data_IF_946524866853
#
_entry.id   IF_946524866853
#
_cell.length_a   1.000
_cell.length_b   1.000
_cell.length_c   1.000
_cell.angle_alpha   90.00
_cell.angle_beta   90.00
_cell.angle_gamma   90.00
#
_symmetry.space_group_name_H-M   'P 1'
#
loop_
_entity.id
_entity.type
_entity.pdbx_description
1 polymer ?
#
# COMPACT_ATOMS: atom_id res chain seq x y z
N UNK A 1 18.03 -0.87 -12.08
CA UNK A 1 17.65 0.04 -13.18
C UNK A 1 16.94 -0.91 -14.09
N UNK A 2 15.70 -0.42 -14.26
CA UNK A 2 14.77 -1.57 -15.59
C UNK A 2 15.65 -1.20 -16.66
N UNK A 3 15.54 -1.95 -17.73
CA UNK A 3 15.99 -1.96 -18.64
C UNK A 3 15.02 -1.32 -20.09
N UNK A 4 13.99 -2.00 -19.92
CA UNK A 4 12.54 -1.84 -20.66
C UNK A 4 11.46 -1.96 -19.57
N UNK A 5 10.82 -1.12 -20.25
CA UNK A 5 9.12 -1.20 -19.64
C UNK A 5 8.28 -2.42 -18.74
N UNK A 6 8.72 -3.82 -19.62
CA UNK A 6 8.10 -4.58 -19.40
C UNK A 6 8.97 -5.16 -17.86
N UNK A 7 9.66 -5.46 -17.83
CA UNK A 7 10.62 -5.51 -16.94
C UNK A 7 9.93 -4.79 -15.60
N UNK A 8 9.82 -3.35 -15.38
CA UNK A 8 9.33 -2.81 -14.54
C UNK A 8 7.83 -3.13 -14.48
N UNK A 9 6.61 -3.47 -15.36
CA UNK A 9 5.24 -3.93 -15.38
C UNK A 9 5.43 -5.35 -14.66
N UNK A 10 5.82 -6.26 -15.03
CA UNK A 10 5.97 -7.72 -14.89
C UNK A 10 6.08 -7.61 -12.79
N UNK A 11 7.29 -6.73 -12.42
CA UNK A 11 7.48 -6.72 -11.41
C UNK A 11 6.63 -5.62 -10.17
N UNK A 12 6.04 -4.32 -10.92
CA UNK A 12 5.14 -3.51 -10.28
C UNK A 12 3.83 -4.39 -10.12
N UNK A 13 3.01 -5.35 -11.27
CA UNK A 13 2.15 -6.00 -11.17
C UNK A 13 2.33 -6.98 -10.01
N UNK A 14 2.72 -7.94 -9.37
CA UNK A 14 3.56 -8.10 -8.25
C UNK A 14 3.21 -7.16 -7.04
N UNK A 15 3.82 -6.10 -6.83
CA UNK A 15 3.64 -5.06 -6.06
C UNK A 15 2.45 -4.72 -6.06
N UNK A 16 1.43 -4.05 -7.01
CA UNK A 16 0.58 -3.64 -7.12
C UNK A 16 -0.77 -4.41 -6.30
N UNK A 17 -0.47 -5.94 -6.78
CA UNK A 17 -1.60 -7.15 -6.49
C UNK A 17 -1.59 -7.39 -4.79
N UNK A 18 -0.15 -7.21 -4.27
CA UNK A 18 0.15 -7.29 -3.00
C UNK A 18 -0.39 -6.06 -2.17
N UNK A 19 -0.40 -4.92 -2.60
CA UNK A 19 -0.74 -3.92 -2.33
C UNK A 19 -2.66 -3.65 -2.24
N UNK A 20 -3.09 -4.15 -3.27
CA UNK A 20 -4.44 -4.73 -2.96
C UNK A 20 -4.79 -5.44 -2.04
N UNK A 21 -4.05 -6.49 -1.97
CA UNK A 21 -4.66 -7.57 -0.89
C UNK A 21 -4.47 -7.06 0.50
N UNK A 22 -3.58 -5.81 0.96
CA UNK A 22 -3.20 -5.46 2.06
C UNK A 22 -4.58 -4.60 2.21
N UNK A 23 -4.85 -3.25 0.89
CA UNK A 23 -5.74 -2.28 1.66
C UNK A 23 -7.01 -3.05 1.60
N UNK A 24 -7.60 -4.22 1.23
CA UNK A 24 -8.87 -4.81 1.17
C UNK A 24 -8.91 -5.68 2.41
N UNK A 25 -7.88 -5.73 2.98
CA UNK A 25 -7.90 -6.39 4.08
C UNK A 25 -8.26 -5.60 5.80
N UNK A 26 -8.15 -4.63 5.24
CA UNK A 26 -8.29 -2.82 5.63
C UNK A 26 -9.67 -3.08 6.55
N UNK A 27 -10.35 -2.85 7.80
CA UNK A 27 -11.40 -2.55 8.31
C UNK A 27 -11.66 -0.73 8.74
N UNK A 28 -12.73 -0.52 8.96
CA UNK A 28 -13.21 0.79 9.25
C UNK A 28 -12.54 1.14 10.94
N UNK A 29 -12.35 0.25 11.64
CA UNK A 29 -11.58 0.65 12.98
C UNK A 29 -10.30 0.48 12.42
N UNK A 30 -9.83 -0.42 11.89
CA UNK A 30 -7.96 -0.37 11.04
C UNK A 30 -7.69 1.13 11.01
N UNK A 31 -8.62 1.49 10.40
CA UNK A 31 -8.52 3.09 9.67
C UNK A 31 -7.89 3.92 10.75
N UNK A 32 -8.53 4.15 11.94
CA UNK A 32 -8.07 4.73 12.87
C UNK A 32 -7.00 5.00 13.22
N UNK A 33 -5.89 3.71 13.30
CA UNK A 33 -4.86 3.35 13.91
C UNK A 33 -3.91 4.11 13.62
N UNK A 34 -3.15 4.87 14.24
CA UNK A 34 -1.72 5.54 14.36
C UNK A 34 -0.59 4.83 14.49
N UNK A 35 0.36 5.12 13.44
CA UNK A 35 1.66 4.13 13.16
C UNK A 35 2.55 4.20 14.93
N UNK A 36 2.63 5.92 15.14
CA UNK A 36 3.14 5.90 16.74
C UNK A 36 2.64 7.65 17.32
N UNK A 37 2.39 7.94 18.80
CA UNK A 37 1.59 8.89 18.90
C UNK A 37 2.33 10.12 18.17
N UNK A 38 1.36 11.17 17.41
CA UNK A 38 1.67 12.20 16.61
C UNK A 38 2.10 11.84 14.93
N UNK A 39 1.74 11.16 14.65
CA UNK A 39 1.82 10.12 13.70
C UNK A 39 0.63 9.79 12.28
N UNK A 40 1.02 9.61 11.50
CA UNK A 40 -0.11 9.23 10.15
C UNK A 40 -0.83 7.72 10.95
N UNK A 41 -2.39 8.19 10.68
CA UNK A 41 -2.91 6.82 10.49
C UNK A 41 -3.05 6.07 9.26
N UNK A 42 -3.70 4.89 9.73
CA UNK A 42 -3.41 3.83 8.39
C UNK A 42 -4.59 4.32 7.47
N UNK A 43 -5.37 5.19 7.78
CA UNK A 43 -6.66 6.09 6.70
C UNK A 43 -5.30 6.96 5.94
N UNK A 44 -4.96 7.44 6.59
CA UNK A 44 -3.89 8.83 5.96
C UNK A 44 -2.51 7.92 4.93
N UNK A 45 -1.98 6.77 5.42
CA UNK A 45 -1.18 5.85 4.65
C UNK A 45 -1.60 5.27 3.37
N UNK A 46 -3.21 4.57 3.47
CA UNK A 46 -3.70 3.67 2.49
C UNK A 46 -4.11 4.75 1.56
N UNK A 47 -4.02 6.00 1.76
CA UNK A 47 -4.84 6.89 0.43
C UNK A 47 -3.62 7.81 0.10
N UNK A 48 -2.94 7.61 0.41
CA UNK A 48 -1.26 8.18 0.14
C UNK A 48 -0.66 7.61 -0.81
#
# INVERSE_FOLDING_TARGET
MYRRVDDFLEQYQGLAEGTKRVLGALTDDSLSQAVAEGHRTIRRLAWH
#
